data_IF_751791274088
#
_entry.id   IF_751791274088
#
_cell.length_a   1.000
_cell.length_b   1.000
_cell.length_c   1.000
_cell.angle_alpha   90.00
_cell.angle_beta   90.00
_cell.angle_gamma   90.00
#
_symmetry.space_group_name_H-M   'P 1'
#
loop_
_entity.id
_entity.type
_entity.pdbx_description
1 polymer ?
#
# COMPACT_ATOMS: atom_id res chain seq x y z
N UNK A 1 6.91 4.84 -18.81
CA UNK A 1 6.19 5.26 -18.00
C UNK A 1 6.85 4.96 -16.31
N UNK A 2 6.76 5.57 -15.51
CA UNK A 2 6.90 5.48 -14.09
C UNK A 2 5.77 5.32 -13.00
N UNK A 3 6.02 4.29 -12.44
CA UNK A 3 5.00 4.08 -11.48
C UNK A 3 5.56 5.11 -9.79
N UNK A 4 4.61 6.08 -9.65
CA UNK A 4 5.48 6.91 -8.39
C UNK A 4 5.26 6.16 -7.10
N UNK A 5 4.42 5.50 -6.93
CA UNK A 5 4.46 3.97 -5.50
C UNK A 5 5.70 3.60 -5.53
N UNK A 6 5.56 2.41 -6.36
CA UNK A 6 6.75 1.46 -6.13
C UNK A 6 8.35 1.51 -7.56
N UNK A 7 8.14 2.72 -7.69
CA UNK A 7 9.20 3.43 -8.69
C UNK A 7 9.41 2.75 -10.01
N UNK A 8 8.53 1.17 -10.52
CA UNK A 8 8.26 0.64 -11.65
C UNK A 8 8.32 1.11 -12.53
N UNK A 9 9.54 0.80 -14.04
CA UNK A 9 9.63 1.52 -15.34
C UNK A 9 9.40 0.73 -16.23
N UNK A 10 8.44 1.49 -16.72
CA UNK A 10 8.62 0.36 -18.12
C UNK A 10 9.05 0.39 -18.86
N UNK A 11 9.72 -0.47 -19.78
CA UNK A 11 10.70 -0.27 -20.84
C UNK A 11 9.82 -0.04 -22.52
N UNK A 12 10.53 -0.06 -23.50
CA UNK A 12 9.60 -0.08 -24.65
C UNK A 12 8.95 -1.82 -24.70
N UNK A 13 7.52 -1.77 -24.54
CA UNK A 13 7.26 -2.56 -25.16
C UNK A 13 6.33 -3.91 -23.96
N UNK A 14 6.88 -2.88 -22.65
CA UNK A 14 6.40 -3.72 -21.42
C UNK A 14 5.26 -3.31 -20.84
N UNK A 15 3.90 -3.71 -20.76
CA UNK A 15 2.81 -3.35 -19.90
C UNK A 15 3.27 -2.46 -18.84
N UNK A 16 3.40 -0.81 -18.33
CA UNK A 16 3.47 -0.31 -17.45
C UNK A 16 2.47 -0.59 -16.16
N UNK A 17 2.47 0.14 -15.20
CA UNK A 17 1.44 0.52 -14.18
C UNK A 17 1.42 2.11 -14.01
N UNK A 18 0.41 2.99 -13.65
CA UNK A 18 0.30 4.07 -12.68
C UNK A 18 0.66 3.56 -11.24
N UNK A 19 1.27 4.81 -10.49
CA UNK A 19 0.52 5.31 -8.88
C UNK A 19 -0.77 4.48 -8.39
N UNK A 20 -1.78 4.74 -9.59
CA UNK A 20 -3.25 4.55 -9.26
C UNK A 20 -3.80 2.86 -9.32
N UNK A 21 -2.56 2.30 -10.43
CA UNK A 21 -3.14 0.80 -10.44
C UNK A 21 -1.85 0.40 -10.22
N UNK A 22 -1.09 0.17 -9.43
CA UNK A 22 -0.07 -0.35 -8.24
C UNK A 22 -0.90 -1.72 -7.80
N UNK A 23 -0.10 -2.17 -7.68
CA UNK A 23 -0.43 -3.76 -6.72
C UNK A 23 -0.41 -3.65 -5.67
N UNK A 24 0.49 -2.60 -5.10
CA UNK A 24 0.91 -2.54 -3.28
C UNK A 24 -0.08 -1.99 -2.77
N UNK A 25 -1.53 -1.08 -3.87
CA UNK A 25 -2.57 -0.05 -2.70
C UNK A 25 -3.57 -1.17 -2.93
N UNK A 26 -3.47 -2.43 -3.09
CA UNK A 26 -4.48 -3.19 -2.64
C UNK A 26 -4.40 -3.50 -1.28
N UNK A 27 -3.77 -3.65 -0.62
CA UNK A 27 -3.22 -4.17 0.72
C UNK A 27 -2.76 -2.74 2.06
N UNK A 28 -3.92 -1.50 1.33
CA UNK A 28 -4.19 -0.80 2.44
C UNK A 28 -4.85 -1.02 3.88
N UNK A 29 -4.15 -0.07 4.99
CA UNK A 29 -4.56 -0.19 6.42
C UNK A 29 -6.29 -0.30 5.87
N UNK A 30 -7.06 -1.15 7.28
CA UNK A 30 -8.81 -0.25 6.91
C UNK A 30 -8.62 0.73 7.58
N UNK A 31 -9.35 1.41 7.40
CA UNK A 31 -9.53 2.96 7.13
C UNK A 31 -10.63 3.48 8.35
N UNK A 32 -11.46 2.24 8.79
CA UNK A 32 -12.65 2.20 10.18
C UNK A 32 -11.40 1.51 11.09
N UNK A 33 -10.45 1.47 11.11
CA UNK A 33 -9.66 1.02 12.31
C UNK A 33 -8.26 2.05 12.07
N UNK A 34 -8.28 3.28 11.66
CA UNK A 34 -7.94 4.07 12.59
C UNK A 34 -8.28 5.10 13.20
N UNK A 35 -7.42 6.09 14.12
CA UNK A 35 -8.24 6.78 15.60
C UNK A 35 -9.26 7.81 14.70
N UNK A 36 -10.15 8.22 15.48
CA UNK A 36 -11.28 9.03 14.79
C UNK A 36 -11.08 10.78 14.33
N UNK A 37 -9.58 11.03 15.02
CA UNK A 37 -8.74 12.10 14.18
C UNK A 37 -8.02 12.25 13.37
N UNK A 38 -7.88 10.76 13.10
CA UNK A 38 -7.15 10.59 11.67
C UNK A 38 -7.58 10.92 10.15
N UNK A 39 -7.24 11.46 8.93
CA UNK A 39 -7.16 12.04 7.97
C UNK A 39 -8.40 11.07 7.15
N UNK A 40 -8.05 10.18 7.47
CA UNK A 40 -8.70 8.62 6.48
C UNK A 40 -9.86 8.36 7.18
N UNK A 41 -10.31 8.53 8.27
CA UNK A 41 -11.06 7.84 9.08
C UNK A 41 -12.55 8.24 8.55
N UNK A 42 -13.16 7.11 8.11
CA UNK A 42 -14.91 7.60 7.81
C UNK A 42 -15.51 6.86 8.81
N UNK A 43 -16.73 7.93 9.13
CA UNK A 43 -17.58 7.39 10.06
C UNK A 43 -18.15 5.38 9.74
N UNK A 44 -18.89 4.98 10.91
CA UNK A 44 -19.05 3.25 10.97
C UNK A 44 -18.46 2.66 10.98
N UNK A 45 -18.62 1.20 11.29
CA UNK A 45 -17.72 0.09 11.34
C UNK A 45 -17.29 -0.16 9.68
N UNK A 46 -16.42 -1.36 9.48
CA UNK A 46 -16.21 -1.72 8.80
C UNK A 46 -16.77 -3.07 8.49
N UNK A 47 -17.35 -3.10 6.95
CA UNK A 47 -18.14 -4.45 6.96
C UNK A 47 -17.76 -5.23 6.29
N UNK A 48 -16.20 -5.40 5.56
CA UNK A 48 -15.61 -6.19 4.86
C UNK A 48 -15.17 -7.29 5.75
N UNK A 49 -15.42 -8.52 5.08
CA UNK A 49 -14.75 -9.65 6.08
C UNK A 49 -13.26 -9.96 5.84
N UNK A 50 -12.99 -9.22 4.24
CA UNK A 50 -11.30 -9.72 3.80
C UNK A 50 -10.68 -8.42 3.81
N UNK A 51 -11.50 -7.43 4.78
CA UNK A 51 -10.58 -6.29 5.07
C UNK A 51 -9.42 -6.64 5.93
N UNK A 52 -7.84 -5.79 6.07
CA UNK A 52 -6.95 -6.33 6.64
C UNK A 52 -6.88 -5.84 7.96
N UNK A 53 -8.15 -5.11 8.70
CA UNK A 53 -8.12 -5.53 10.27
C UNK A 53 -8.86 -6.86 10.70
N UNK A 54 -9.85 -7.65 9.66
CA UNK A 54 -9.68 -9.18 10.51
C UNK A 54 -8.99 -9.86 9.87
N UNK A 55 -7.57 -9.41 9.22
CA UNK A 55 -6.69 -10.90 8.66
C UNK A 55 -5.37 -10.73 10.50
N UNK A 56 -5.13 -12.14 10.46
CA UNK A 56 -3.83 -11.95 11.24
C UNK A 56 -2.18 -11.90 10.65
N UNK A 57 -1.06 -10.83 11.15
CA UNK A 57 0.05 -11.12 10.11
C UNK A 57 0.72 -12.26 10.18
N UNK A 58 1.31 -12.79 9.15
CA UNK A 58 1.67 -13.37 8.69
C UNK A 58 4.05 -13.53 9.70
N UNK A 59 3.63 -11.62 9.94
CA UNK A 59 4.86 -11.73 10.22
C UNK A 59 5.07 -11.42 11.88
N UNK A 60 4.27 -10.53 12.52
CA UNK A 60 4.05 -10.74 14.04
C UNK A 60 3.15 -11.07 14.71
N UNK A 61 2.28 -11.88 13.75
CA UNK A 61 1.89 -12.47 14.40
C UNK A 61 0.28 -11.78 14.98
N UNK A 62 -0.26 -10.58 15.23
CA UNK A 62 -0.82 -10.14 15.74
C UNK A 62 -2.48 -9.88 14.53
N UNK A 63 -3.27 -9.96 15.36
CA UNK A 63 -4.96 -9.45 14.28
C UNK A 63 -4.46 -7.68 14.14
N UNK A 64 -5.42 -7.47 12.93
CA UNK A 64 -5.71 -6.03 12.77
C UNK A 64 -4.72 -5.35 11.61
N UNK A 65 -3.83 -6.83 10.99
CA UNK A 65 -3.58 -6.13 9.44
C UNK A 65 -2.80 -7.45 8.82
N UNK A 66 -2.24 -7.15 7.79
CA UNK A 66 -1.58 -8.26 6.93
C UNK A 66 0.05 -8.17 6.91
N UNK A 67 0.87 -8.66 6.70
CA UNK A 67 2.71 -8.44 6.31
C UNK A 67 2.18 -7.47 5.24
N UNK A 68 1.61 -7.01 4.30
CA UNK A 68 1.78 -6.63 3.03
C UNK A 68 0.84 -4.76 3.39
N UNK A 69 0.02 -4.97 4.66
CA UNK A 69 -1.29 -3.88 4.80
C UNK A 69 -0.30 -2.53 5.21
N UNK A 70 -0.27 -1.43 4.17
CA UNK A 70 0.44 -0.06 3.92
C UNK A 70 -0.09 0.50 4.95
N UNK A 71 0.75 1.39 5.36
CA UNK A 71 -0.41 2.44 6.89
C UNK A 71 -1.05 3.38 6.10
N UNK A 72 -2.05 4.06 6.00
CA UNK A 72 -2.34 5.14 5.54
C UNK A 72 -1.86 7.01 5.99
N UNK A 73 -0.32 6.87 6.00
CA UNK A 73 0.11 8.25 6.21
C UNK A 73 -0.27 9.18 5.00
N UNK A 74 -1.04 10.37 5.42
CA UNK A 74 -0.96 11.71 4.90
C UNK A 74 0.53 12.01 4.07
N UNK A 75 1.52 11.66 4.56
CA UNK A 75 2.87 12.24 3.73
C UNK A 75 2.78 10.91 2.02
N UNK A 76 1.97 10.03 1.97
CA UNK A 76 1.82 9.35 0.79
C UNK A 76 0.62 9.08 0.02
N UNK A 77 -0.21 9.25 0.71
CA UNK A 77 -1.93 9.12 0.35
C UNK A 77 -2.80 10.27 0.52
N UNK A 78 -3.71 10.77 -0.42
CA UNK A 78 -4.79 11.77 0.07
C UNK A 78 -6.19 10.70 -0.50
N UNK A 79 -7.11 11.29 0.06
CA UNK A 79 -8.66 10.89 0.19
C UNK A 79 -9.43 11.82 -0.76
N UNK A 80 -9.38 12.56 -1.86
CA UNK A 80 -9.98 13.37 -3.12
C UNK A 80 -11.55 12.36 -2.94
N UNK A 81 -12.20 13.18 -2.59
CA UNK A 81 -13.48 12.45 -2.95
C UNK A 81 -13.96 11.27 -2.25
N UNK A 82 -13.67 11.01 -1.17
CA UNK A 82 -13.80 10.24 -0.36
C UNK A 82 -12.79 8.34 -0.96
N UNK A 83 -12.04 8.71 -1.82
CA UNK A 83 -11.22 8.06 -2.25
C UNK A 83 -9.60 7.68 -2.04
N UNK A 84 -9.50 6.86 -1.51
CA UNK A 84 -7.89 6.79 -1.10
C UNK A 84 -6.61 6.77 -2.72
N UNK A 85 -5.70 8.04 -2.56
CA UNK A 85 -5.39 8.21 -3.83
C UNK A 85 -3.82 8.19 -3.60
N UNK A 86 -2.47 7.79 -4.22
CA UNK A 86 -1.11 8.03 -3.92
C UNK A 86 -1.27 9.17 -4.24
N UNK A 87 -0.46 9.75 -3.34
CA UNK A 87 0.30 11.26 -3.47
C UNK A 87 1.26 10.88 -5.05
N UNK A 88 0.97 11.56 -6.07
CA UNK A 88 1.82 11.19 -7.47
C UNK A 88 2.75 12.44 -7.28
N UNK A 89 3.93 12.14 -6.66
CA UNK A 89 5.14 13.36 -7.07
C UNK A 89 6.41 12.27 -6.67
N UNK A 90 7.67 12.43 -7.48
CA UNK A 90 8.79 11.97 -7.06
C UNK A 90 9.40 12.16 -5.66
N UNK A 91 9.17 13.61 -5.18
CA UNK A 91 9.07 13.73 -3.88
C UNK A 91 8.94 12.82 -3.09
N UNK A 92 8.22 12.00 -3.15
CA UNK A 92 7.44 10.86 -1.89
C UNK A 92 8.19 10.06 -2.34
N UNK A 93 9.09 9.38 -1.54
CA UNK A 93 9.77 8.31 -1.28
C UNK A 93 9.56 6.76 -1.59
N UNK A 94 10.49 6.04 -2.21
CA UNK A 94 9.62 4.78 -2.60
C UNK A 94 9.14 4.14 -1.23
N UNK A 95 8.38 3.40 -1.35
CA UNK A 95 8.16 2.47 -0.19
C UNK A 95 9.33 1.81 0.41
N UNK A 96 9.34 1.90 2.27
CA UNK A 96 10.21 1.30 2.88
C UNK A 96 9.35 0.59 3.79
N UNK A 97 10.03 -0.15 5.40
CA UNK A 97 9.78 -0.79 5.91
C UNK A 97 8.55 0.06 6.92
N UNK A 98 8.39 1.46 6.83
CA UNK A 98 8.28 2.35 7.72
C UNK A 98 6.73 2.55 7.39
N UNK A 99 6.70 2.20 6.08
CA UNK A 99 5.27 2.44 5.44
C UNK A 99 4.43 1.55 5.44
N UNK A 100 4.67 0.66 6.38
CA UNK A 100 4.30 -0.54 6.24
C UNK A 100 3.21 -0.62 7.96
N UNK A 101 2.27 -1.48 8.32
CA UNK A 101 1.20 -1.54 9.50
C UNK A 101 2.72 -2.13 10.27
N UNK A 102 2.86 -3.28 10.01
CA UNK A 102 3.41 -4.00 10.95
C UNK A 102 4.94 -3.85 11.05
N UNK A 103 5.20 -3.28 12.38
CA UNK A 103 6.24 -2.46 12.71
C UNK A 103 7.83 -3.67 12.27
N UNK A 104 7.54 -5.41 12.93
CA UNK A 104 8.72 -5.87 12.02
C UNK A 104 9.22 -6.38 10.49
N UNK A 105 8.01 -5.59 9.95
CA UNK A 105 8.79 -5.47 8.24
C UNK A 105 9.38 -4.41 8.35
N UNK A 106 10.78 -4.78 8.00
CA UNK A 106 11.79 -4.44 7.70
C UNK A 106 11.92 -3.65 6.64
N UNK A 107 12.95 -2.78 5.89
CA UNK A 107 13.02 -2.49 4.63
C UNK A 107 13.89 -3.13 4.01
N UNK A 108 14.55 -4.77 3.91
CA UNK A 108 14.80 -5.84 3.69
C UNK A 108 13.00 -6.75 3.13
N UNK A 109 12.69 -6.86 3.82
CA UNK A 109 11.32 -7.11 2.97
C UNK A 109 10.40 -6.60 2.94
N UNK A 110 10.26 -5.05 2.68
CA UNK A 110 10.15 -3.91 1.70
C UNK A 110 10.14 -4.06 0.35
N UNK A 111 11.63 -3.82 0.16
CA UNK A 111 12.05 -3.96 -1.21
C UNK A 111 11.87 -5.11 -1.66
N UNK A 112 11.75 -6.49 -1.04
CA UNK A 112 11.12 -7.88 -2.30
C UNK A 112 10.11 -7.76 -2.12
N UNK A 113 8.70 -7.06 -1.03
CA UNK A 113 7.33 -6.94 -1.69
C UNK A 113 7.66 -6.09 -3.47
N UNK A 114 7.80 -4.82 -3.37
CA UNK A 114 8.18 -4.03 -4.54
C UNK A 114 8.64 -4.62 -5.25
N UNK A 115 9.94 -5.64 -5.26
CA UNK A 115 10.28 -5.89 -6.38
C UNK A 115 9.35 -7.26 -6.85
N UNK A 116 8.66 -7.83 -6.19
CA UNK A 116 7.68 -9.08 -6.68
C UNK A 116 6.37 -8.19 -7.26
N UNK A 117 6.34 -7.28 -6.87
CA UNK A 117 5.38 -6.36 -7.99
C UNK A 117 5.99 -6.15 -9.47
N UNK A 118 7.35 -5.34 -9.09
CA UNK A 118 7.80 -5.48 -10.56
C UNK A 118 8.43 -6.81 -11.34
N UNK A 119 8.09 -7.38 -10.71
CA UNK A 119 8.40 -9.46 -11.46
C UNK A 119 7.17 -9.45 -12.06
N UNK A 120 5.70 -9.03 -11.01
CA UNK A 120 4.41 -9.62 -11.79
C UNK A 120 4.09 -8.58 -12.84
N UNK A 121 4.57 -6.90 -12.77
CA UNK A 121 4.16 -6.23 -13.89
C UNK A 121 4.74 -6.55 -15.16
N UNK A 122 5.76 -7.52 -15.20
CA UNK A 122 6.91 -7.73 -15.97
C UNK A 122 6.31 -9.66 -17.02
N UNK A 123 5.83 -10.09 -16.22
CA UNK A 123 4.72 -11.23 -16.32
C UNK A 123 3.78 -11.02 -16.98
N UNK A 124 2.86 -10.39 -16.72
CA UNK A 124 1.57 -9.81 -18.08
C UNK A 124 1.89 -9.47 -18.94
N UNK A 125 2.58 -10.30 -19.73
CA UNK A 125 3.21 -10.31 -21.38
C UNK A 125 1.35 -10.18 -22.20
#
# INVERSE_FOLDING_TARGET
MTCLTCRFVATPGVQGHTALRCPLRRHLQCRYHVSNEHPFYPPGPCLSETCSHAKQCAVCGLLGHTSHSLALRPTRWRLPHGRVDPLASLEVPIITGIDFMCPLVGDRQARRMVAAVHDLALSER
#
